data_IF_524118503731
#
_entry.id   IF_524118503731
#
_cell.length_a   1.000
_cell.length_b   1.000
_cell.length_c   1.000
_cell.angle_alpha   90.00
_cell.angle_beta   90.00
_cell.angle_gamma   90.00
#
_symmetry.space_group_name_H-M   'P 1'
#
loop_
_entity.id
_entity.type
_entity.pdbx_description
1 polymer ?
#
# COMPACT_ATOMS: atom_id res chain seq x y z
N UNK A 1 14.87 26.24 -10.91
CA UNK A 1 14.58 25.05 -11.83
C UNK A 1 13.31 25.30 -12.50
N UNK A 2 13.39 23.96 -13.70
CA UNK A 2 12.59 24.27 -15.02
C UNK A 2 11.70 22.94 -14.68
N UNK A 3 10.24 23.87 -15.21
CA UNK A 3 9.32 22.45 -14.86
C UNK A 3 9.85 21.40 -15.58
N UNK A 4 9.25 20.07 -15.98
CA UNK A 4 9.41 19.14 -16.37
C UNK A 4 8.00 18.25 -16.85
N UNK A 5 6.86 18.86 -16.47
CA UNK A 5 5.85 18.77 -16.85
C UNK A 5 5.19 20.29 -17.00
N UNK A 6 4.22 20.40 -18.13
CA UNK A 6 3.53 21.76 -18.29
C UNK A 6 1.76 21.29 -18.06
N UNK A 7 0.77 22.31 -17.96
CA UNK A 7 -0.16 22.41 -17.97
C UNK A 7 -0.82 21.24 -18.99
N UNK A 8 -1.39 20.31 -18.78
CA UNK A 8 -2.31 19.88 -20.06
C UNK A 8 -1.50 18.32 -19.95
N UNK A 9 0.02 18.82 -19.41
CA UNK A 9 0.52 16.84 -19.69
C UNK A 9 0.02 15.79 -18.90
N UNK A 10 -0.29 14.95 -19.46
CA UNK A 10 -0.88 13.33 -18.80
C UNK A 10 0.32 12.90 -18.35
N UNK A 11 0.37 12.72 -16.84
CA UNK A 11 1.21 12.03 -16.08
C UNK A 11 0.87 10.93 -15.72
N UNK A 12 1.73 9.99 -14.92
CA UNK A 12 1.11 8.57 -14.26
C UNK A 12 1.68 8.97 -13.10
N UNK A 13 1.09 8.24 -11.81
CA UNK A 13 2.00 8.30 -9.77
C UNK A 13 2.60 7.15 -10.24
N UNK A 14 3.92 7.40 -9.75
CA UNK A 14 5.06 6.05 -9.48
C UNK A 14 4.47 5.30 -8.12
N UNK A 15 4.27 6.13 -7.15
CA UNK A 15 4.25 5.89 -5.93
C UNK A 15 2.53 5.87 -5.53
N UNK A 16 2.45 5.28 -4.33
CA UNK A 16 1.01 5.94 -3.81
C UNK A 16 1.12 7.10 -3.00
N UNK A 17 0.34 7.52 -3.78
CA UNK A 17 -0.20 9.13 -2.98
C UNK A 17 -0.64 9.33 -1.50
N UNK A 18 0.05 10.04 -0.42
CA UNK A 18 -0.85 9.81 0.36
C UNK A 18 -1.08 11.45 0.87
N UNK A 19 -1.71 11.14 2.14
CA UNK A 19 -1.70 13.08 2.47
C UNK A 19 -1.04 13.41 3.61
N UNK A 20 -0.08 14.57 2.77
CA UNK A 20 0.94 15.00 3.80
C UNK A 20 0.17 15.75 4.94
N UNK A 21 -1.04 15.94 4.52
CA UNK A 21 -1.42 17.03 5.62
C UNK A 21 -1.95 18.23 5.25
N UNK A 22 -1.84 18.16 3.47
CA UNK A 22 -2.56 19.64 2.72
C UNK A 22 -3.86 19.30 1.81
N UNK A 23 -4.04 17.78 1.64
CA UNK A 23 -5.06 17.76 1.38
C UNK A 23 -6.36 18.32 2.40
N UNK A 24 -7.94 18.31 2.39
CA UNK A 24 -8.69 18.80 3.46
C UNK A 24 -9.30 17.64 3.25
N UNK A 25 -9.93 17.14 4.24
CA UNK A 25 -11.00 16.02 5.29
C UNK A 25 -10.54 14.61 5.27
N UNK A 26 -9.24 14.65 4.86
CA UNK A 26 -8.76 13.09 5.12
C UNK A 26 -7.54 13.23 6.06
N UNK A 27 -7.01 12.17 6.56
CA UNK A 27 -6.16 12.42 7.98
C UNK A 27 -4.74 11.82 6.89
N UNK A 28 -3.40 12.68 7.75
CA UNK A 28 -2.19 12.62 7.32
C UNK A 28 -1.81 10.94 7.32
N UNK A 29 -0.93 10.44 6.19
CA UNK A 29 -0.91 9.19 5.91
C UNK A 29 -2.54 8.44 5.18
N UNK A 30 -3.19 8.84 5.24
CA UNK A 30 -4.36 8.22 4.16
C UNK A 30 -3.86 8.37 2.62
N UNK A 31 -4.46 6.93 2.13
CA UNK A 31 -4.13 7.17 0.51
C UNK A 31 -5.25 7.88 -0.43
N UNK A 32 -4.29 8.99 -1.01
CA UNK A 32 -5.52 9.99 -1.77
C UNK A 32 -5.89 8.82 -3.16
N UNK A 33 -4.70 8.47 -3.87
CA UNK A 33 -4.20 7.79 -5.33
C UNK A 33 -3.57 6.80 -5.22
N UNK A 34 -3.82 5.65 -5.88
CA UNK A 34 -2.91 4.40 -5.60
C UNK A 34 -2.30 4.75 -7.24
N UNK A 35 -0.87 4.19 -7.16
CA UNK A 35 0.38 3.91 -8.14
C UNK A 35 -0.63 3.10 -9.39
N UNK A 36 0.08 4.26 -10.43
CA UNK A 36 0.20 3.63 -11.75
C UNK A 36 -1.46 4.31 -12.18
N UNK A 37 -2.26 5.20 -11.37
CA UNK A 37 -3.20 5.91 -11.82
C UNK A 37 -2.59 7.40 -12.66
N UNK A 38 -3.36 7.66 -13.89
CA UNK A 38 -2.74 8.31 -14.68
C UNK A 38 -4.07 9.71 -14.23
N UNK A 39 -3.11 10.95 -14.57
CA UNK A 39 -4.12 12.22 -14.47
C UNK A 39 -3.70 13.23 -15.51
N UNK A 40 -3.99 14.85 -15.51
CA UNK A 40 -3.42 15.37 -16.13
C UNK A 40 -3.16 16.87 -14.97
N UNK A 41 -2.11 17.05 -15.59
CA UNK A 41 -1.04 18.49 -14.67
C UNK A 41 -2.25 19.69 -15.23
N UNK A 42 -2.61 19.96 -14.01
CA UNK A 42 -3.29 21.32 -13.90
C UNK A 42 -2.77 22.93 -13.53
N UNK A 43 -1.70 22.63 -12.49
CA UNK A 43 -1.09 23.99 -12.39
C UNK A 43 0.59 23.27 -11.48
N UNK A 44 1.52 23.95 -11.78
CA UNK A 44 2.91 23.61 -11.50
C UNK A 44 3.32 25.14 -10.36
N UNK A 45 2.88 24.63 -8.89
CA UNK A 45 3.74 25.60 -7.99
C UNK A 45 4.73 25.24 -7.76
N UNK A 46 5.64 25.98 -6.73
CA UNK A 46 7.20 25.70 -5.58
C UNK A 46 6.25 25.82 -4.48
N UNK A 47 7.38 25.10 -3.63
CA UNK A 47 6.90 25.16 -2.04
C UNK A 47 8.06 25.20 -1.85
N UNK A 48 8.78 26.20 -0.74
CA UNK A 48 9.73 26.83 0.28
C UNK A 48 10.87 26.39 -1.09
N UNK A 49 11.18 27.15 -2.39
CA UNK A 49 11.26 27.90 -3.29
C UNK A 49 12.30 27.23 -3.90
N UNK A 50 13.12 25.68 -3.07
CA UNK A 50 13.61 24.76 -4.29
C UNK A 50 12.84 23.46 -4.25
N UNK A 51 11.80 23.48 -4.08
CA UNK A 51 10.53 22.15 -4.36
C UNK A 51 9.43 22.17 -5.77
N UNK A 52 9.71 22.03 -6.83
CA UNK A 52 8.26 22.21 -7.73
C UNK A 52 7.08 20.66 -6.96
N UNK A 53 5.90 21.73 -6.92
CA UNK A 53 4.74 21.01 -6.58
C UNK A 53 3.60 20.70 -7.80
N UNK A 54 3.27 19.62 -8.67
CA UNK A 54 2.88 19.55 -9.27
C UNK A 54 0.98 19.56 -9.49
N UNK A 55 0.38 20.37 -9.34
CA UNK A 55 -1.16 20.17 -9.24
C UNK A 55 -1.78 19.09 -10.24
N UNK A 56 -2.12 17.52 -9.71
CA UNK A 56 -2.40 16.86 -11.03
C UNK A 56 -4.14 16.41 -10.51
N UNK A 57 -4.63 16.75 -11.79
CA UNK A 57 -6.10 16.32 -11.91
C UNK A 57 -6.32 14.99 -12.04
N UNK A 58 -6.50 13.62 -11.00
CA UNK A 58 -7.11 12.27 -11.40
C UNK A 58 -8.25 12.49 -11.54
N UNK A 59 -8.73 12.43 -13.31
CA UNK A 59 -9.97 12.71 -13.50
C UNK A 59 -11.19 10.98 -12.95
N UNK A 60 -10.23 10.12 -13.23
CA UNK A 60 -10.90 8.94 -12.23
C UNK A 60 -11.66 9.00 -11.02
N UNK A 61 -11.19 9.49 -10.09
CA UNK A 61 -11.28 9.88 -8.54
C UNK A 61 -12.12 11.26 -8.31
N UNK A 62 -11.74 11.84 -9.37
CA UNK A 62 -12.33 13.79 -9.58
C UNK A 62 -11.54 14.24 -8.19
N UNK A 63 -10.21 14.19 -8.47
CA UNK A 63 -9.26 14.75 -6.95
C UNK A 63 -8.12 15.45 -7.50
N UNK A 64 -8.12 16.75 -6.94
CA UNK A 64 -6.81 17.63 -7.47
C UNK A 64 -5.76 17.05 -6.05
N UNK A 65 -4.64 16.49 -6.40
CA UNK A 65 -3.37 16.27 -5.77
C UNK A 65 -2.22 16.66 -5.92
N UNK A 66 -1.21 17.43 -5.09
CA UNK A 66 -0.42 17.97 -5.33
C UNK A 66 1.00 16.75 -5.28
N UNK A 67 1.88 16.39 -6.03
CA UNK A 67 2.57 15.47 -6.47
C UNK A 67 4.08 16.00 -6.62
N UNK A 68 5.07 15.60 -6.34
CA UNK A 68 6.22 15.77 -6.15
C UNK A 68 6.87 15.14 -7.99
N UNK A 69 8.02 15.76 -8.59
CA UNK A 69 8.59 15.62 -9.81
C UNK A 69 9.08 14.10 -9.67
N UNK A 70 9.55 13.74 -8.39
CA UNK A 70 9.82 12.15 -8.11
C UNK A 70 8.83 11.27 -8.07
N UNK A 71 7.21 11.73 -8.08
CA UNK A 71 6.36 11.02 -7.92
C UNK A 71 5.84 10.53 -9.31
N UNK A 72 6.01 11.60 -10.03
CA UNK A 72 5.57 11.31 -11.35
C UNK A 72 6.60 11.22 -12.26
N UNK A 73 5.62 9.92 -13.41
CA UNK A 73 6.41 10.08 -14.84
C UNK A 73 5.09 10.43 -16.13
N UNK A 74 5.56 10.73 -17.44
CA UNK A 74 5.10 10.77 -18.80
C UNK A 74 3.73 9.67 -18.50
N UNK A 75 2.52 9.76 -18.68
CA UNK A 75 1.74 8.39 -18.89
C UNK A 75 2.08 7.70 -20.34
N UNK A 76 2.80 7.86 -21.27
CA UNK A 76 3.55 7.32 -22.06
C UNK A 76 4.50 6.99 -22.12
N UNK A 77 5.02 7.29 -21.07
CA UNK A 77 6.88 5.97 -20.09
C UNK A 77 5.91 4.76 -19.50
N UNK A 78 6.82 3.84 -20.14
CA UNK A 78 6.81 2.29 -19.87
C UNK A 78 6.51 2.24 -18.70
N UNK A 79 5.30 1.52 -18.25
CA UNK A 79 5.04 1.28 -16.67
C UNK A 79 5.04 0.10 -16.08
N UNK A 80 5.97 -0.80 -15.45
CA UNK A 80 6.07 -1.63 -15.11
C UNK A 80 5.43 -1.83 -13.27
N UNK A 81 3.99 -2.24 -13.14
CA UNK A 81 3.47 -2.73 -12.03
C UNK A 81 4.57 -3.06 -10.94
N UNK A 82 5.00 -2.51 -10.20
CA UNK A 82 5.61 -3.15 -8.64
C UNK A 82 4.88 -3.90 -7.93
N UNK A 83 5.04 -5.04 -7.48
CA UNK A 83 3.83 -5.65 -6.32
C UNK A 83 4.16 -5.04 -5.18
N UNK A 84 5.43 -4.81 -4.76
CA UNK A 84 6.14 -4.50 -3.49
C UNK A 84 6.55 -2.80 -3.53
N UNK A 85 6.82 -2.29 -2.70
CA UNK A 85 7.27 -1.16 -2.25
C UNK A 85 8.80 -1.30 -1.82
N UNK A 86 9.40 0.02 -1.60
CA UNK A 86 10.72 0.64 -0.51
C UNK A 86 10.33 0.51 0.81
N UNK A 87 10.68 -0.28 1.29
CA UNK A 87 10.51 -0.68 3.28
C UNK A 87 9.75 -1.37 3.51
N UNK A 88 8.81 -1.79 2.51
CA UNK A 88 7.84 -3.41 2.72
C UNK A 88 8.47 -4.62 3.20
N UNK A 89 7.84 -4.93 4.10
CA UNK A 89 8.26 -6.18 4.56
C UNK A 89 7.82 -7.38 3.30
N UNK A 90 8.51 -8.08 3.26
CA UNK A 90 8.62 -9.42 2.37
C UNK A 90 9.02 -10.45 2.86
N UNK A 91 8.02 -11.96 2.08
CA UNK A 91 8.50 -13.41 2.39
C UNK A 91 9.44 -13.89 1.71
N UNK A 92 10.23 -14.28 1.54
CA UNK A 92 10.64 -15.30 -0.06
C UNK A 92 9.84 -16.42 0.05
N UNK A 93 9.63 -16.62 -1.23
CA UNK A 93 8.36 -17.70 -1.47
C UNK A 93 9.01 -18.69 -1.88
N UNK A 94 10.61 -18.24 -2.59
CA UNK A 94 11.41 -19.79 -3.02
C UNK A 94 12.73 -19.69 -2.10
N UNK A 95 13.53 -20.61 -1.93
CA UNK A 95 14.75 -20.71 -1.90
C UNK A 95 15.71 -19.84 -2.77
N UNK A 96 16.40 -18.74 -2.04
CA UNK A 96 17.15 -17.77 -2.77
C UNK A 96 18.76 -17.90 -2.79
N UNK A 97 19.53 -17.93 -3.97
CA UNK A 97 20.33 -18.41 -3.68
C UNK A 97 21.65 -17.35 -5.00
N UNK A 98 22.17 -16.82 -4.25
CA UNK A 98 23.59 -16.06 -5.49
C UNK A 98 25.10 -17.33 -5.69
N UNK A 99 25.71 -17.32 -6.81
CA UNK A 99 26.61 -18.01 -6.74
C UNK A 99 26.60 -19.33 -6.40
N UNK A 100 25.08 -20.08 -6.72
CA UNK A 100 25.47 -21.65 -6.33
C UNK A 100 25.32 -21.77 -4.75
N UNK A 101 25.14 -20.96 -4.01
CA UNK A 101 24.62 -20.99 -2.62
C UNK A 101 23.34 -20.78 -2.70
N UNK A 102 22.89 -21.95 -1.64
CA UNK A 102 21.60 -20.62 -1.09
C UNK A 102 21.94 -19.94 0.00
N UNK A 103 21.37 -19.22 0.33
CA UNK A 103 21.41 -17.38 0.98
C UNK A 103 20.30 -17.62 1.71
N UNK A 104 19.18 -17.99 1.32
CA UNK A 104 17.48 -17.58 2.02
C UNK A 104 17.20 -18.41 2.17
N UNK A 105 16.24 -18.83 3.12
CA UNK A 105 15.06 -20.54 3.11
C UNK A 105 14.27 -19.65 2.90
N UNK A 106 13.27 -20.35 1.97
CA UNK A 106 11.49 -19.86 2.08
C UNK A 106 11.27 -19.78 3.10
N UNK A 107 10.36 -18.82 3.57
CA UNK A 107 9.85 -18.13 4.35
C UNK A 107 10.56 -17.33 5.03
N UNK A 108 11.85 -16.78 5.31
CA UNK A 108 12.54 -15.95 5.68
C UNK A 108 11.70 -14.27 5.15
N UNK A 109 11.88 -13.50 6.42
CA UNK A 109 11.67 -12.34 6.11
C UNK A 109 12.74 -11.51 5.73
N UNK A 110 12.41 -10.88 4.66
CA UNK A 110 13.35 -9.35 4.33
C UNK A 110 12.50 -8.07 4.07
N UNK A 111 12.97 -6.90 3.86
CA UNK A 111 12.67 -5.80 3.95
C UNK A 111 13.41 -5.18 2.30
N UNK A 112 12.46 -4.67 1.57
CA UNK A 112 12.55 -4.73 0.25
C UNK A 112 13.48 -3.27 0.31
N UNK A 113 14.77 -2.73 0.46
CA UNK A 113 15.36 -1.04 0.32
C UNK A 113 15.29 -0.65 -0.82
N UNK A 114 14.95 -1.16 -1.95
CA UNK A 114 15.06 -0.84 -3.35
C UNK A 114 14.32 -1.32 -4.33
N UNK A 115 13.64 -0.85 -5.31
CA UNK A 115 12.61 -1.37 -6.19
C UNK A 115 13.69 -0.99 -7.39
N UNK A 116 13.77 -2.63 -8.27
CA UNK A 116 14.93 -2.36 -9.96
C UNK A 116 13.64 -2.23 -10.62
N UNK A 117 13.39 -1.25 -11.26
CA UNK A 117 12.81 -1.79 -12.65
C UNK A 117 13.47 -2.34 -13.95
N UNK A 118 13.26 -3.10 -14.78
CA UNK A 118 14.03 -3.60 -15.84
C UNK A 118 13.48 -2.65 -17.43
N UNK A 119 14.28 -2.49 -18.20
CA UNK A 119 13.58 -1.61 -19.22
C UNK A 119 12.86 -2.62 -19.77
N UNK A 120 11.51 -1.41 -20.10
CA UNK A 120 10.57 -2.01 -20.86
C UNK A 120 10.94 -2.24 -21.76
N UNK A 121 10.71 -3.91 -22.38
CA UNK A 121 11.18 -4.44 -23.62
C UNK A 121 9.70 -4.27 -24.48
N UNK A 122 9.49 -4.50 -25.67
CA UNK A 122 8.26 -4.26 -26.60
C UNK A 122 7.50 -5.45 -26.42
N UNK A 123 8.00 -6.78 -26.15
CA UNK A 123 7.04 -7.38 -25.82
C UNK A 123 6.22 -7.74 -24.07
N UNK A 124 6.05 -6.63 -23.45
CA UNK A 124 5.96 -6.74 -21.60
C UNK A 124 6.77 -6.81 -20.92
N UNK A 125 6.32 -5.81 -20.12
CA UNK A 125 6.90 -5.43 -18.30
C UNK A 125 8.04 -6.11 -18.31
N UNK A 126 8.81 -4.89 -18.40
CA UNK A 126 10.31 -5.11 -17.81
C UNK A 126 10.68 -5.95 -16.79
N UNK A 127 11.29 -7.18 -16.06
CA UNK A 127 11.21 -7.62 -14.81
C UNK A 127 10.90 -6.76 -14.03
N UNK A 128 10.50 -6.76 -12.75
CA UNK A 128 10.27 -6.09 -11.89
C UNK A 128 11.69 -7.30 -10.86
N UNK A 129 13.01 -6.54 -10.58
CA UNK A 129 14.00 -7.03 -9.00
C UNK A 129 13.58 -6.14 -8.39
N UNK A 130 13.72 -6.67 -6.90
CA UNK A 130 14.00 -5.92 -5.63
C UNK A 130 15.32 -6.12 -4.77
N UNK A 131 15.96 -5.35 -4.56
CA UNK A 131 16.83 -5.62 -3.57
C UNK A 131 16.09 -5.70 -2.07
N UNK A 132 16.30 -6.55 -1.94
CA UNK A 132 15.82 -7.16 -0.55
C UNK A 132 16.84 -7.48 0.48
N UNK A 133 17.02 -6.83 1.73
CA UNK A 133 17.67 -6.87 3.05
C UNK A 133 17.04 -8.32 3.76
N UNK A 134 17.53 -9.14 3.89
CA UNK A 134 17.19 -10.03 4.66
C UNK A 134 18.05 -10.15 6.23
N UNK A 135 17.24 -10.12 7.09
CA UNK A 135 17.94 -10.11 8.67
C UNK A 135 19.01 -11.12 9.07
N UNK A 136 20.17 -10.65 8.65
CA UNK A 136 21.42 -11.34 9.07
C UNK A 136 22.45 -11.56 7.70
N UNK A 137 22.00 -11.26 7.13
CA UNK A 137 22.71 -10.89 5.28
C UNK A 137 22.84 -10.02 4.44
N UNK A 138 23.03 -9.85 3.40
CA UNK A 138 23.73 -8.40 2.10
C UNK A 138 22.14 -8.65 1.28
N UNK A 139 22.36 -7.66 0.98
CA UNK A 139 21.04 -7.33 0.32
C UNK A 139 20.97 -8.08 -1.26
N UNK A 140 20.12 -8.95 -1.33
CA UNK A 140 19.63 -9.42 -2.58
C UNK A 140 18.66 -9.05 -3.63
N UNK A 141 19.45 -9.13 -4.72
CA UNK A 141 18.38 -9.03 -5.91
C UNK A 141 17.90 -10.05 -6.02
N UNK A 142 16.15 -10.10 -5.85
CA UNK A 142 15.17 -11.24 -5.89
C UNK A 142 14.08 -10.64 -7.27
N UNK A 143 13.59 -11.11 -7.90
CA UNK A 143 12.69 -11.16 -8.92
C UNK A 143 10.86 -11.32 -8.10
N UNK A 144 10.27 -10.09 -8.59
CA UNK A 144 8.77 -10.24 -7.76
C UNK A 144 7.99 -11.70 -7.88
N UNK A 145 8.35 -12.50 -8.43
CA UNK A 145 8.00 -13.98 -8.34
C UNK A 145 8.45 -15.00 -7.67
N UNK A 146 9.56 -14.38 -6.58
CA UNK A 146 9.38 -15.22 -5.57
C UNK A 146 9.84 -14.62 -4.47
N UNK A 147 9.13 -13.67 -4.13
CA UNK A 147 8.48 -12.83 -3.03
C UNK A 147 6.70 -12.79 -3.19
N UNK A 148 6.50 -12.90 -1.70
CA UNK A 148 5.16 -12.96 -1.02
C UNK A 148 4.77 -11.79 -0.09
N UNK A 149 3.66 -11.35 0.28
CA UNK A 149 4.11 -10.23 1.20
C UNK A 149 3.64 -10.67 2.54
N UNK A 150 4.63 -10.47 3.52
CA UNK A 150 4.62 -10.75 4.80
C UNK A 150 2.81 -10.29 5.19
N UNK A 151 2.45 -11.54 5.38
CA UNK A 151 1.00 -11.26 6.10
C UNK A 151 1.37 -10.38 7.17
N UNK A 152 0.81 -9.18 7.34
CA UNK A 152 0.46 -8.60 8.25
C UNK A 152 -0.88 -8.96 9.29
N UNK A 153 -0.04 -8.99 10.31
CA UNK A 153 -0.76 -9.96 11.48
C UNK A 153 -1.97 -8.76 11.48
N UNK A 154 -3.11 -8.49 10.78
CA UNK A 154 -4.48 -8.80 11.51
C UNK A 154 -4.71 -9.98 11.88
N UNK A 155 -4.75 -10.28 13.05
CA UNK A 155 -5.17 -11.29 13.69
C UNK A 155 -6.03 -11.41 13.49
N UNK A 156 -7.10 -12.74 12.53
CA UNK A 156 -8.19 -12.81 11.95
C UNK A 156 -8.63 -12.70 14.36
N UNK A 157 -9.33 -11.68 14.59
CA UNK A 157 -10.30 -11.78 15.67
C UNK A 157 -11.07 -12.97 15.81
N UNK A 158 -9.98 -13.70 16.46
CA UNK A 158 -11.00 -15.03 16.95
C UNK A 158 -12.09 -15.14 17.33
N UNK A 159 -13.35 -15.01 16.90
CA UNK A 159 -14.74 -15.56 17.09
C UNK A 159 -14.84 -17.15 17.27
N UNK A 160 -14.13 -17.78 18.25
CA UNK A 160 -14.03 -18.92 18.74
C UNK A 160 -15.32 -18.73 20.05
N UNK A 161 -16.08 -19.64 19.05
CA UNK A 161 -17.89 -20.07 19.63
C UNK A 161 -17.88 -19.73 21.33
N UNK A 162 -18.48 -19.49 21.87
CA UNK A 162 -19.43 -20.73 22.89
C UNK A 162 -21.38 -21.24 22.55
N UNK A 163 -21.59 -21.58 21.84
CA UNK A 163 -22.84 -22.41 21.62
C UNK A 163 -22.52 -23.66 22.60
N UNK A 164 -23.97 -23.59 23.85
CA UNK A 164 -24.24 -24.93 24.60
C UNK A 164 -23.54 -25.12 25.34
N UNK A 165 -23.92 -25.32 27.10
CA UNK A 165 -24.94 -26.06 27.44
C UNK A 165 -26.08 -26.17 28.40
N UNK A 166 -27.11 -26.91 28.35
CA UNK A 166 -28.33 -27.01 28.66
C UNK A 166 -27.98 -27.51 30.25
N UNK A 167 -29.09 -27.65 31.23
CA UNK A 167 -29.55 -28.18 32.19
C UNK A 167 -28.91 -28.43 32.97
N UNK A 168 -29.71 -27.56 34.13
CA UNK A 168 -30.62 -28.54 35.11
C UNK A 168 -30.77 -27.71 36.51
N UNK A 169 -32.15 -27.24 36.89
CA UNK A 169 -33.11 -27.20 38.16
C UNK A 169 -32.41 -27.05 39.33
N UNK A 170 -32.85 -26.01 40.59
CA UNK A 170 -33.30 -26.27 41.77
C UNK A 170 -34.04 -25.30 42.47
N UNK A 171 -35.26 -24.60 42.33
CA UNK A 171 -36.29 -24.06 43.46
C UNK A 171 -35.87 -23.03 44.50
N UNK A 172 -36.42 -22.15 43.92
CA UNK A 172 -37.37 -21.46 45.00
C UNK A 172 -38.01 -20.01 45.15
N UNK A 173 -39.35 -19.40 45.20
CA UNK A 173 -39.88 -18.66 45.37
C UNK A 173 -39.66 -17.21 45.31
N UNK A 174 -40.36 -16.66 44.93
CA UNK A 174 -41.33 -15.72 45.61
C UNK A 174 -42.52 -14.96 44.32
N UNK A 175 -43.91 -14.57 44.34
CA UNK A 175 -44.53 -14.37 43.60
C UNK A 175 -45.35 -12.66 44.58
N UNK A 176 -46.19 -11.92 43.98
CA UNK A 176 -46.00 -10.81 42.72
C UNK A 176 -45.73 -9.52 43.67
N UNK A 177 -45.65 -8.52 42.21
CA UNK A 177 -46.09 -7.18 42.29
C UNK A 177 -46.81 -6.36 40.93
N UNK A 178 -47.90 -6.33 41.44
CA UNK A 178 -48.75 -5.90 39.99
C UNK A 178 -48.77 -4.60 39.90
N UNK A 179 -49.31 -4.05 39.45
CA UNK A 179 -49.60 -2.56 38.10
C UNK A 179 -48.94 -1.41 37.76
N UNK A 180 -49.25 -1.37 36.22
CA UNK A 180 -49.47 -0.55 36.00
C UNK A 180 -49.48 0.58 35.81
N UNK A 181 -48.84 1.46 35.43
CA UNK A 181 -48.84 2.82 35.12
C UNK A 181 -49.84 3.09 33.81
N UNK A 182 -50.78 3.27 33.72
CA UNK A 182 -51.46 3.78 32.54
C UNK A 182 -52.44 5.07 32.58
N UNK A 183 -52.53 6.19 31.87
CA UNK A 183 -53.30 7.39 31.24
C UNK A 183 -53.65 8.32 32.52
N UNK A 184 -53.16 9.47 32.71
CA UNK A 184 -53.73 10.92 31.94
C UNK A 184 -52.74 11.78 31.82
#
# INVERSE_FOLDING_TARGET
>A
MRPKFEFGDQVRVTRNLRNDGTYPGMDTGELLVRRGSTGYVRDVGSFLQDQLIYSVHFLDQDRLVGCREEELQPADAPWTPSRFESREQVVAKLKLGAGGRVLVDQGEVGEVVRVLRGAATAEGSGEVAYHVHFSGRSTLQVPESALDPLPSGDSPRENSVNATNANSATTQIDTPNAKQEDTE
#
